data_IF_002121517676
#
_entry.id   IF_002121517676
#
_cell.length_a   1.000
_cell.length_b   1.000
_cell.length_c   1.000
_cell.angle_alpha   90.00
_cell.angle_beta   90.00
_cell.angle_gamma   90.00
#
_symmetry.space_group_name_H-M   'P 1'
#
loop_
_entity.id
_entity.type
_entity.pdbx_description
1 polymer ?
#
# COMPACT_ATOMS: atom_id res chain seq x y z
N UNK A 1 -1.09 -13.01 24.71
CA UNK A 1 -0.68 -13.83 24.25
C UNK A 1 -1.81 -13.94 22.92
N UNK A 2 -3.37 -14.41 23.37
CA UNK A 2 -4.28 -15.20 22.07
C UNK A 2 -4.77 -13.50 21.84
N UNK A 3 -5.36 -12.70 22.55
CA UNK A 3 -5.54 -11.09 22.09
C UNK A 3 -4.51 -10.51 21.00
N UNK A 4 -3.37 -10.23 21.11
CA UNK A 4 -2.16 -9.78 19.97
C UNK A 4 -2.06 -10.50 18.79
N UNK A 5 -2.78 -12.08 19.06
CA UNK A 5 -2.74 -12.73 17.57
C UNK A 5 -4.02 -12.32 16.54
N UNK A 6 -5.35 -12.26 17.78
CA UNK A 6 -6.30 -11.90 17.29
C UNK A 6 -5.98 -10.01 16.58
N UNK A 7 -5.17 -9.39 16.88
CA UNK A 7 -5.29 -8.06 17.06
C UNK A 7 -4.14 -8.09 15.64
N UNK A 8 -3.66 -8.62 15.59
CA UNK A 8 -2.54 -8.59 14.41
C UNK A 8 -3.27 -9.16 12.87
N UNK A 9 -3.50 -10.49 13.23
CA UNK A 9 -4.64 -11.32 11.79
C UNK A 9 -6.09 -9.85 11.67
N UNK A 10 -6.56 -9.15 12.50
CA UNK A 10 -7.20 -8.29 12.14
C UNK A 10 -6.72 -7.12 11.07
N UNK A 11 -5.58 -6.50 11.98
CA UNK A 11 -4.94 -5.31 11.04
C UNK A 11 -4.41 -6.03 9.65
N UNK A 12 -3.75 -7.62 9.47
CA UNK A 12 -3.21 -8.22 8.49
C UNK A 12 -4.66 -7.93 7.39
N UNK A 13 -6.33 -8.41 7.79
CA UNK A 13 -7.34 -8.23 7.15
C UNK A 13 -7.72 -6.83 6.65
N UNK A 14 -7.36 -5.77 7.23
CA UNK A 14 -7.37 -4.66 6.98
C UNK A 14 -6.56 -3.94 6.22
N UNK A 15 -5.36 -4.12 6.45
CA UNK A 15 -4.46 -4.15 5.36
C UNK A 15 -4.10 -4.80 3.97
N UNK A 16 -5.00 -5.51 3.69
CA UNK A 16 -5.27 -6.39 3.19
C UNK A 16 -6.38 -6.23 1.88
N UNK A 17 -7.40 -5.14 2.79
CA UNK A 17 -8.96 -4.47 2.31
C UNK A 17 -8.19 -3.19 1.45
N UNK A 18 -7.51 -2.70 2.28
CA UNK A 18 -6.85 -1.43 1.58
C UNK A 18 -6.01 -1.54 0.49
N UNK A 19 -5.51 -2.23 -0.04
CA UNK A 19 -4.52 -3.27 -0.66
C UNK A 19 -5.24 -3.68 -1.86
N UNK A 20 -6.48 -3.92 -1.83
CA UNK A 20 -7.34 -4.49 -3.00
C UNK A 20 -8.24 -3.44 -3.55
N UNK A 21 -8.72 -2.67 -2.43
CA UNK A 21 -9.06 -1.10 -2.83
C UNK A 21 -8.43 -0.26 -3.80
N UNK A 22 -6.76 0.01 -3.68
CA UNK A 22 -5.85 0.50 -4.31
C UNK A 22 -5.92 -0.16 -5.52
N UNK A 23 -5.71 -1.61 -5.48
CA UNK A 23 -5.16 -2.27 -6.98
C UNK A 23 -6.75 -1.98 -7.90
N UNK A 24 -7.64 -1.68 -7.16
CA UNK A 24 -8.87 -1.31 -8.48
C UNK A 24 -8.65 -0.08 -9.22
N UNK A 25 -8.04 0.40 -8.76
CA UNK A 25 -7.55 1.88 -9.77
C UNK A 25 -6.43 1.31 -11.08
N UNK A 26 -5.96 0.66 -10.85
CA UNK A 26 -5.17 0.04 -12.38
C UNK A 26 -5.52 -0.53 -12.70
N UNK A 27 -7.02 -1.23 -13.03
CA UNK A 27 -7.61 -2.11 -13.40
C UNK A 27 -8.40 -1.25 -15.31
N UNK A 28 -8.81 -0.20 -14.91
CA UNK A 28 -8.74 0.65 -16.34
C UNK A 28 -7.56 1.14 -16.94
N UNK A 29 -6.24 0.66 -16.49
CA UNK A 29 -5.53 1.08 -16.95
C UNK A 29 -4.47 0.33 -18.08
N UNK A 30 -4.50 0.37 -19.28
CA UNK A 30 -4.25 -0.52 -20.40
C UNK A 30 -2.17 -0.64 -20.15
N UNK A 31 -1.77 -1.81 -20.21
CA UNK A 31 -0.40 -2.27 -20.12
C UNK A 31 0.01 -2.11 -18.97
N UNK A 32 -0.52 -1.76 -17.93
CA UNK A 32 -0.31 -2.45 -16.58
C UNK A 32 0.00 -3.57 -15.70
N UNK A 33 1.08 -4.39 -15.88
CA UNK A 33 0.68 -5.52 -15.62
C UNK A 33 0.72 -5.80 -13.64
N UNK A 34 -0.01 -6.43 -13.37
CA UNK A 34 -0.96 -6.57 -11.87
C UNK A 34 -0.25 -8.48 -11.02
N UNK A 35 0.21 -9.00 -12.07
CA UNK A 35 0.70 -10.01 -11.75
C UNK A 35 1.42 -10.49 -10.65
N UNK A 36 2.84 -9.52 -10.37
CA UNK A 36 3.66 -9.91 -9.10
C UNK A 36 3.01 -8.94 -8.00
N UNK A 37 1.84 -8.30 -7.95
CA UNK A 37 1.07 -7.77 -6.87
C UNK A 37 0.32 -8.78 -6.30
N UNK A 38 -0.66 -9.20 -7.52
CA UNK A 38 -1.24 -10.23 -6.98
C UNK A 38 -0.82 -11.76 -6.54
N UNK A 39 0.46 -12.27 -7.38
CA UNK A 39 0.86 -13.19 -6.35
C UNK A 39 1.39 -13.12 -4.85
N UNK A 40 1.90 -11.44 -4.70
CA UNK A 40 1.87 -11.37 -3.21
C UNK A 40 1.03 -10.93 -2.70
N UNK A 41 -0.44 -10.41 -2.95
CA UNK A 41 -1.61 -10.42 -2.15
C UNK A 41 -2.25 -12.05 -1.95
N UNK A 42 -1.83 -12.71 -2.48
CA UNK A 42 -2.09 -14.11 -2.74
C UNK A 42 -1.41 -15.01 -1.51
N UNK A 43 -0.46 -14.52 -1.27
CA UNK A 43 0.69 -15.26 -0.12
C UNK A 43 0.95 -14.26 0.86
N UNK A 44 -0.19 -13.10 1.30
CA UNK A 44 -0.37 -12.27 2.32
C UNK A 44 1.02 -11.65 2.02
N UNK A 45 1.89 -11.77 1.35
CA UNK A 45 3.11 -10.58 1.39
C UNK A 45 2.25 -9.33 1.23
N UNK A 46 1.98 -8.72 2.26
CA UNK A 46 1.36 -7.29 1.91
C UNK A 46 2.20 -6.05 1.77
N UNK A 47 3.21 -6.21 2.70
CA UNK A 47 4.93 -5.48 2.20
C UNK A 47 5.47 -5.33 1.00
N UNK A 48 5.46 -6.29 0.50
CA UNK A 48 5.94 -6.56 -0.95
C UNK A 48 4.57 -6.09 -2.40
N UNK A 49 3.32 -6.40 -1.74
CA UNK A 49 2.39 -5.88 -2.94
C UNK A 49 2.12 -4.54 -2.41
N UNK A 50 2.84 -3.78 -1.81
CA UNK A 50 2.60 -2.68 -1.16
C UNK A 50 3.66 -1.47 -2.38
N UNK A 51 4.83 -2.36 -1.09
CA UNK A 51 6.25 -2.16 -3.10
C UNK A 51 5.99 -1.75 -4.26
N UNK A 52 5.58 -2.86 -4.61
CA UNK A 52 4.92 -2.73 -6.09
C UNK A 52 4.06 -2.16 -6.85
N UNK A 53 2.94 -1.80 -5.88
CA UNK A 53 1.70 -0.63 -6.21
C UNK A 53 2.36 0.78 -6.05
N UNK A 54 3.17 0.89 -5.08
CA UNK A 54 3.72 2.15 -5.05
C UNK A 54 4.85 2.59 -6.37
N UNK A 55 5.49 1.79 -6.73
CA UNK A 55 6.26 1.52 -7.61
C UNK A 55 5.39 1.76 -9.16
N UNK A 56 4.40 1.30 -9.61
CA UNK A 56 3.85 1.15 -10.57
C UNK A 56 2.82 2.13 -10.45
N UNK A 57 2.63 3.24 -9.28
CA UNK A 57 1.86 4.28 -9.45
C UNK A 57 2.79 5.72 -9.19
N UNK A 58 3.79 5.57 -9.40
CA UNK A 58 4.76 6.74 -9.27
C UNK A 58 4.55 7.58 -9.97
N UNK A 59 4.55 7.54 -11.39
CA UNK A 59 4.66 8.10 -12.53
C UNK A 59 2.91 8.03 -13.42
N UNK A 60 2.17 7.94 -12.45
CA UNK A 60 0.93 7.25 -12.81
C UNK A 60 -0.10 8.85 -12.80
N UNK A 61 -0.14 9.44 -12.11
CA UNK A 61 -0.41 10.65 -11.51
C UNK A 61 -2.06 9.69 -10.86
N UNK A 62 -2.12 9.01 -10.36
CA UNK A 62 -3.54 8.13 -9.67
C UNK A 62 -3.98 9.13 -8.36
N UNK A 63 -5.17 9.57 -8.60
CA UNK A 63 -6.02 10.42 -7.56
C UNK A 63 -5.71 10.28 -6.28
N UNK A 64 -6.33 11.10 -5.59
CA UNK A 64 -6.23 11.64 -4.10
C UNK A 64 -6.77 9.90 -3.02
N UNK A 65 -7.61 9.30 -3.58
CA UNK A 65 -8.24 8.33 -3.42
C UNK A 65 -7.54 7.26 -3.10
N UNK A 66 -6.88 6.97 -4.31
CA UNK A 66 -5.99 5.71 -4.26
C UNK A 66 -4.71 5.43 -2.71
N UNK A 67 -4.29 7.28 -2.69
CA UNK A 67 -3.12 7.40 -1.93
C UNK A 67 -3.46 7.14 -0.26
N UNK A 68 -4.91 7.61 -0.20
CA UNK A 68 -5.26 7.77 0.80
C UNK A 68 -5.64 6.23 1.14
N UNK A 69 -5.88 4.69 0.32
CA UNK A 69 -5.98 3.57 0.56
C UNK A 69 -4.80 3.35 0.76
N UNK A 70 -3.62 3.44 0.31
CA UNK A 70 -2.12 3.17 0.33
C UNK A 70 -1.47 3.91 1.37
N UNK A 71 -1.54 5.03 1.96
CA UNK A 71 -1.68 4.97 3.14
C UNK A 71 -2.03 4.56 4.79
N UNK A 72 -3.25 4.13 4.53
CA UNK A 72 -3.98 3.33 5.44
C UNK A 72 -3.16 1.88 5.71
N UNK A 73 -2.84 1.45 4.48
CA UNK A 73 -2.07 0.52 4.77
C UNK A 73 -0.88 0.23 5.18
N UNK A 74 -0.35 1.07 4.92
CA UNK A 74 1.46 1.48 5.32
C UNK A 74 0.98 1.78 7.04
N UNK A 75 -0.12 2.51 7.67
CA UNK A 75 -0.23 3.08 8.69
C UNK A 75 -0.82 1.59 9.58
N UNK A 76 -1.34 0.73 9.02
CA UNK A 76 -1.77 -0.73 9.64
C UNK A 76 -0.38 -1.49 9.71
N UNK A 77 0.43 -1.18 8.52
CA UNK A 77 1.57 -2.31 8.73
C UNK A 77 2.78 -1.09 9.54
N UNK A 78 2.14 -0.41 10.20
CA UNK A 78 3.58 0.80 11.05
C UNK A 78 4.72 0.92 9.90
N UNK A 79 4.54 1.17 8.77
CA UNK A 79 5.70 1.81 7.85
C UNK A 79 6.20 2.97 7.89
N UNK A 80 5.46 3.47 8.85
CA UNK A 80 6.57 5.29 9.53
C UNK A 80 6.93 5.08 10.69
N UNK A 81 7.27 3.82 10.66
CA UNK A 81 8.07 3.87 12.28
C UNK A 81 10.03 4.41 11.80
N UNK A 82 10.39 5.23 12.68
CA UNK A 82 11.90 6.38 12.23
C UNK A 82 13.14 4.96 13.02
N UNK A 83 12.42 3.45 12.99
CA UNK A 83 13.21 2.76 13.27
C UNK A 83 14.12 2.11 11.83
N UNK A 84 15.59 2.23 12.49
CA UNK A 84 16.77 1.85 11.32
C UNK A 84 16.42 0.62 10.72
N UNK A 85 16.47 0.43 9.53
CA UNK A 85 16.37 -0.78 8.85
C UNK A 85 14.97 -1.47 8.15
N UNK A 86 14.15 -0.60 8.55
CA UNK A 86 12.97 -0.51 8.76
C UNK A 86 12.55 -1.00 6.92
N UNK A 87 11.78 -2.41 6.44
CA UNK A 87 11.49 -2.72 4.84
C UNK A 87 10.52 -1.59 4.28
N UNK A 88 10.55 -1.56 3.51
CA UNK A 88 9.80 -0.87 2.46
C UNK A 88 9.31 0.81 3.08
N UNK A 89 10.65 1.25 3.38
CA UNK A 89 10.52 2.86 3.70
C UNK A 89 10.82 3.45 2.78
N UNK A 90 11.04 3.05 1.59
CA UNK A 90 11.55 4.18 0.67
C UNK A 90 10.07 4.36 -0.24
N UNK A 91 9.44 3.09 -0.28
CA UNK A 91 7.89 3.09 -0.81
C UNK A 91 7.05 3.52 -0.22
N UNK A 92 7.12 3.86 1.46
CA UNK A 92 6.18 4.19 2.55
C UNK A 92 6.56 5.81 2.37
N UNK A 93 7.52 6.47 1.85
CA UNK A 93 8.27 8.19 1.82
C UNK A 93 7.49 8.40 0.49
N UNK A 94 7.48 7.65 -0.77
CA UNK A 94 7.38 7.89 -1.89
C UNK A 94 5.57 8.21 -2.01
N UNK A 95 5.00 6.62 -1.15
CA UNK A 95 3.37 7.18 -0.72
C UNK A 95 3.13 8.33 0.16
N UNK A 96 3.70 8.89 1.11
CA UNK A 96 3.19 10.15 1.77
C UNK A 96 3.60 11.50 0.71
N UNK A 97 4.93 11.46 0.00
CA UNK A 97 4.90 12.59 -0.88
C UNK A 97 3.96 12.91 -1.94
N UNK A 98 3.66 11.61 -2.44
CA UNK A 98 2.44 11.88 -3.43
C UNK A 98 1.08 11.83 -3.03
N UNK A 99 0.70 11.27 -1.62
CA UNK A 99 -0.69 11.50 -0.69
C UNK A 99 -0.66 13.11 -0.63
N UNK A 100 0.34 14.28 -0.24
CA UNK A 100 0.36 15.62 -0.26
C UNK A 100 0.03 16.23 -1.43
N UNK A 101 1.31 15.93 -2.28
CA UNK A 101 0.91 15.91 -3.89
C UNK A 101 -0.62 16.28 -4.50
N UNK A 102 -1.13 14.89 -3.98
CA UNK A 102 -2.05 14.95 -4.71
C UNK A 102 -3.23 15.50 -3.66
N UNK A 103 -2.70 15.75 -2.65
CA UNK A 103 -4.10 16.86 -1.45
C UNK A 103 -3.93 18.32 -1.93
N UNK A 104 -3.22 18.69 -2.91
CA UNK A 104 -2.76 20.38 -2.83
C UNK A 104 -3.96 20.33 -4.05
N UNK A 105 -3.77 19.21 -5.03
CA UNK A 105 -4.78 19.42 -6.22
C UNK A 105 -6.06 18.92 -6.16
N UNK A 106 -7.10 19.09 -5.14
CA UNK A 106 -7.98 18.31 -4.65
C UNK A 106 -9.09 19.63 -4.31
#
# INVERSE_FOLDING_TARGET
>A
MTHDRAALAASWKRTRTHLDSARAYFAPLPGIDLSTTTEFLDHNELGLAFDCMVHLADDLGLPLDFWRHMDRAAREMRLYSDEPHMPHREAAASCRRHLAAASERD
#
